data_IF_687343468192
#
_entry.id   IF_687343468192
#
_cell.length_a   1.000
_cell.length_b   1.000
_cell.length_c   1.000
_cell.angle_alpha   90.00
_cell.angle_beta   90.00
_cell.angle_gamma   90.00
#
_symmetry.space_group_name_H-M   'P 1'
#
loop_
_entity.id
_entity.type
_entity.pdbx_description
1 polymer ?
#
# COMPACT_ATOMS: atom_id res chain seq x y z
N UNK A 1 23.06 4.12 8.88
CA UNK A 1 22.37 2.68 8.74
C UNK A 1 20.95 2.55 8.09
N UNK A 2 20.91 2.14 7.20
CA UNK A 2 19.78 1.87 6.18
C UNK A 2 18.31 0.83 7.08
N UNK A 3 17.30 1.66 7.35
CA UNK A 3 16.15 1.55 7.99
C UNK A 3 15.28 1.10 7.63
N UNK A 4 15.03 0.96 5.91
CA UNK A 4 14.11 0.53 5.11
C UNK A 4 14.33 0.08 3.83
N UNK A 5 13.44 -0.33 2.77
CA UNK A 5 14.06 -0.76 1.73
C UNK A 5 12.37 -0.61 0.94
N UNK A 6 12.45 0.24 -0.08
CA UNK A 6 11.11 0.14 -0.77
C UNK A 6 11.29 -0.19 -2.06
N UNK A 7 10.40 -0.99 -2.71
CA UNK A 7 9.83 -2.02 -3.97
C UNK A 7 9.01 -1.14 -4.87
N UNK A 8 9.46 -0.92 -5.64
CA UNK A 8 8.52 -0.19 -6.87
C UNK A 8 8.63 -0.95 -8.09
N UNK A 9 7.30 -0.72 -8.69
CA UNK A 9 7.35 -0.94 -10.54
C UNK A 9 5.59 -1.22 -10.45
N UNK A 10 5.42 -1.59 -11.82
CA UNK A 10 4.41 -2.03 -12.06
C UNK A 10 3.74 -3.40 -11.40
N UNK A 11 2.35 -3.35 -11.89
CA UNK A 11 1.35 -4.79 -11.40
C UNK A 11 2.06 -6.10 -11.78
N UNK A 12 1.82 -7.09 -11.03
CA UNK A 12 2.02 -8.48 -11.70
C UNK A 12 3.57 -8.80 -11.98
N UNK A 13 4.80 -7.52 -11.71
CA UNK A 13 6.06 -7.96 -11.78
C UNK A 13 6.70 -9.04 -10.58
N UNK A 14 5.93 -9.28 -9.56
CA UNK A 14 6.49 -9.76 -8.34
C UNK A 14 6.77 -9.34 -7.54
N UNK A 15 6.74 -7.63 -7.30
CA UNK A 15 7.38 -7.16 -6.48
C UNK A 15 7.05 -7.51 -4.83
N UNK A 16 5.78 -7.96 -4.16
CA UNK A 16 5.13 -8.50 -3.18
C UNK A 16 5.83 -9.92 -2.95
N UNK A 17 6.34 -10.47 -4.05
CA UNK A 17 7.03 -11.90 -3.62
C UNK A 17 8.54 -11.51 -3.09
N UNK A 18 8.82 -10.47 -3.77
CA UNK A 18 10.55 -10.06 -3.25
C UNK A 18 10.23 -9.63 -2.27
N UNK A 19 9.37 -8.43 -1.86
CA UNK A 19 8.91 -8.06 -0.28
C UNK A 19 9.23 -8.69 0.86
N UNK A 20 8.54 -9.88 0.39
CA UNK A 20 8.44 -11.27 1.69
C UNK A 20 9.41 -11.69 2.07
N UNK A 21 9.91 -11.80 0.49
CA UNK A 21 11.27 -12.99 1.10
C UNK A 21 12.78 -11.81 1.55
N UNK A 22 12.53 -10.84 1.26
CA UNK A 22 13.79 -10.02 2.00
C UNK A 22 13.09 -9.55 3.30
N UNK A 23 12.10 -9.52 3.57
CA UNK A 23 11.05 -9.24 4.88
C UNK A 23 11.67 -10.56 5.85
N UNK A 24 11.66 -12.03 5.20
CA UNK A 24 12.27 -13.25 6.23
C UNK A 24 13.52 -13.66 6.00
N UNK A 25 14.01 -13.23 4.80
CA UNK A 25 15.99 -13.52 5.12
C UNK A 25 16.48 -12.45 5.92
N UNK A 26 15.77 -11.31 6.00
CA UNK A 26 16.52 -9.99 7.05
C UNK A 26 16.20 -9.80 8.06
N UNK A 27 14.94 -10.32 8.56
CA UNK A 27 14.06 -9.80 9.85
C UNK A 27 13.59 -8.51 9.86
N UNK A 28 13.06 -7.64 8.60
CA UNK A 28 12.43 -6.54 8.34
C UNK A 28 11.10 -6.77 8.37
N UNK A 29 10.09 -5.48 8.93
CA UNK A 29 8.22 -5.71 8.87
C UNK A 29 8.00 -5.49 7.00
N UNK A 30 7.41 -6.32 6.40
CA UNK A 30 6.59 -5.99 5.39
C UNK A 30 5.49 -5.00 5.53
N UNK A 31 5.76 -3.85 4.77
CA UNK A 31 4.73 -2.85 4.45
C UNK A 31 4.29 -2.97 2.97
N UNK A 32 2.84 -2.95 2.89
CA UNK A 32 2.24 -2.28 1.37
C UNK A 32 1.75 -1.71 1.49
N UNK A 33 2.03 -0.44 0.62
CA UNK A 33 1.43 0.71 0.41
C UNK A 33 -0.23 0.45 -0.17
N UNK A 34 -0.23 -0.44 -1.06
CA UNK A 34 -1.75 -0.96 -1.46
C UNK A 34 -2.30 -1.56 -0.65
N UNK A 35 -1.85 -2.19 0.90
CA UNK A 35 -3.04 -2.47 2.07
C UNK A 35 -3.31 -1.12 2.57
N UNK A 36 -2.56 -0.19 3.27
CA UNK A 36 -2.56 1.38 3.72
C UNK A 36 -3.66 2.03 2.63
N UNK A 37 -3.79 1.71 1.81
CA UNK A 37 -4.29 2.66 0.71
C UNK A 37 -5.79 1.93 0.75
N UNK A 38 -5.82 0.66 0.82
CA UNK A 38 -7.38 -0.32 1.27
C UNK A 38 -8.32 0.14 2.36
N UNK A 39 -6.80 0.48 3.37
CA UNK A 39 -7.54 0.75 4.80
C UNK A 39 -7.96 2.36 4.34
N UNK A 40 -6.92 3.27 4.43
CA UNK A 40 -7.74 5.00 3.67
C UNK A 40 -9.56 5.10 2.94
N UNK A 41 -9.21 3.95 1.63
CA UNK A 41 -10.74 3.58 1.36
C UNK A 41 -12.04 3.50 2.25
N UNK A 42 -11.65 2.17 2.99
CA UNK A 42 -12.57 2.17 3.92
C UNK A 42 -12.48 2.92 5.16
N UNK A 43 -11.94 3.76 4.94
CA UNK A 43 -12.18 4.86 6.54
C UNK A 43 -12.82 5.61 5.64
N UNK A 44 -13.20 6.09 4.22
CA UNK A 44 -14.10 6.59 3.62
C UNK A 44 -15.18 6.19 3.41
N UNK A 45 -15.36 5.28 3.80
CA UNK A 45 -16.83 4.48 3.28
C UNK A 45 -16.95 3.55 2.33
N UNK A 46 -15.97 3.18 1.69
CA UNK A 46 -15.76 1.80 0.63
C UNK A 46 -15.73 0.79 0.99
N UNK A 47 -16.37 -0.64 0.47
CA UNK A 47 -16.37 -1.48 1.39
C UNK A 47 -15.33 -2.74 0.52
N UNK A 48 -13.87 -2.44 1.25
CA UNK A 48 -12.70 -3.13 0.79
C UNK A 48 -12.29 -4.16 0.98
N UNK A 49 -13.36 -5.07 1.15
CA UNK A 49 -13.48 -6.85 1.65
C UNK A 49 -12.77 -7.71 -0.05
N UNK A 50 -11.74 -8.19 0.59
CA UNK A 50 -11.38 -9.06 -0.59
C UNK A 50 -10.17 -8.83 -1.28
N UNK A 51 -9.31 -9.71 -1.95
CA UNK A 51 -8.00 -9.81 -2.18
C UNK A 51 -9.00 -8.90 -3.94
N UNK A 52 -9.40 -9.44 -4.44
CA UNK A 52 -10.05 -8.92 -5.80
C UNK A 52 -10.95 -7.26 -5.98
N UNK A 53 -10.78 -6.53 -4.60
CA UNK A 53 -11.77 -5.01 -4.63
C UNK A 53 -11.00 -4.20 -5.87
N UNK A 54 -9.67 -4.21 -6.31
CA UNK A 54 -9.38 -3.39 -6.83
C UNK A 54 -9.64 -3.84 -8.17
N UNK A 55 -10.21 -5.40 -8.44
CA UNK A 55 -10.87 -5.69 -9.69
C UNK A 55 -12.33 -5.22 -10.06
N UNK A 56 -12.99 -4.54 -8.89
CA UNK A 56 -14.21 -4.15 -8.41
C UNK A 56 -14.81 -2.72 -9.56
N UNK A 57 -16.10 -2.32 -9.43
CA UNK A 57 -16.29 -1.15 -10.27
C UNK A 57 -15.59 -0.27 -9.45
N UNK A 58 -16.48 -0.65 -7.89
CA UNK A 58 -15.57 0.72 -6.60
C UNK A 58 -14.36 0.85 -6.50
N UNK A 59 -13.86 -0.34 -6.62
CA UNK A 59 -11.84 -0.24 -6.69
C UNK A 59 -12.06 0.49 -7.72
N UNK A 60 -12.33 0.84 -8.87
CA UNK A 60 -11.72 1.36 -10.07
C UNK A 60 -11.68 2.49 -10.11
N UNK A 61 -13.35 3.19 -9.23
CA UNK A 61 -13.91 4.38 -9.22
C UNK A 61 -12.86 4.94 -8.23
N UNK A 62 -12.04 4.36 -6.99
CA UNK A 62 -11.42 4.48 -6.36
C UNK A 62 -10.42 5.26 -6.49
N UNK A 63 -9.87 4.31 -7.32
CA UNK A 63 -8.77 4.52 -8.04
C UNK A 63 -8.45 5.87 -9.41
N UNK A 64 -9.58 6.17 -10.23
CA UNK A 64 -9.78 7.32 -10.91
C UNK A 64 -9.74 8.30 -9.79
N UNK A 65 -10.76 8.35 -8.43
CA UNK A 65 -10.66 9.32 -7.67
C UNK A 65 -9.36 9.84 -7.28
N UNK A 66 -8.44 9.04 -6.98
CA UNK A 66 -6.91 8.69 -6.13
C UNK A 66 -6.01 9.61 -7.58
N UNK A 67 -6.50 9.41 -8.54
CA UNK A 67 -5.59 10.18 -10.18
C UNK A 67 -5.75 11.72 -9.82
N UNK A 68 -7.02 12.38 -9.43
CA UNK A 68 -7.42 13.49 -9.60
C UNK A 68 -7.40 14.35 -7.87
N UNK A 69 -6.79 13.30 -7.02
CA UNK A 69 -6.29 13.97 -5.81
C UNK A 69 -5.35 13.22 -4.69
N UNK A 70 -4.01 14.46 -5.00
CA UNK A 70 -3.17 14.13 -4.29
C UNK A 70 -3.31 13.64 -2.80
N UNK A 71 -4.33 13.85 -2.32
CA UNK A 71 -4.17 13.70 -0.68
C UNK A 71 -4.28 12.17 -0.19
N UNK A 72 -5.04 11.53 -1.31
CA UNK A 72 -4.20 9.88 -0.82
C UNK A 72 -2.82 9.34 -0.48
N UNK A 73 -2.28 9.99 -1.59
CA UNK A 73 -0.86 9.38 -1.34
C UNK A 73 0.37 10.20 0.00
N UNK A 74 -0.11 11.58 0.12
CA UNK A 74 -0.09 12.12 1.61
C UNK A 74 -0.53 11.49 2.26
N UNK A 75 -1.63 10.70 2.42
CA UNK A 75 -1.61 10.05 3.94
C UNK A 75 -1.64 8.84 3.95
N UNK A 76 -1.15 8.24 2.88
CA UNK A 76 0.21 6.49 2.84
C UNK A 76 1.27 6.99 3.15
N UNK A 77 1.96 7.96 2.74
CA UNK A 77 3.39 8.45 3.10
C UNK A 77 3.61 8.89 4.49
N UNK A 78 2.39 9.59 4.84
CA UNK A 78 2.53 10.17 6.43
C UNK A 78 1.86 8.69 7.06
N UNK A 79 1.06 7.85 6.83
CA UNK A 79 1.07 6.87 7.39
C UNK A 79 2.33 5.68 7.68
N UNK A 80 3.13 5.53 6.69
CA UNK A 80 4.43 4.62 6.16
C UNK A 80 5.48 5.36 7.38
N UNK A 81 5.60 6.93 7.09
CA UNK A 81 6.37 7.61 7.95
C UNK A 81 6.18 7.45 9.60
N UNK A 82 5.06 7.31 9.89
CA UNK A 82 4.63 7.07 11.46
C UNK A 82 5.04 5.52 11.50
N UNK A 83 4.72 4.57 10.91
CA UNK A 83 5.15 3.48 10.96
C UNK A 83 6.82 2.95 11.08
N UNK A 84 7.50 3.86 10.23
CA UNK A 84 8.94 3.80 9.79
C UNK A 84 9.72 4.03 11.45
N UNK A 85 8.79 5.26 12.56
CA UNK A 85 9.35 5.87 13.19
C UNK A 85 9.23 4.69 14.76
N UNK A 86 8.20 3.70 14.30
CA UNK A 86 7.93 3.32 15.43
C UNK A 86 8.76 2.10 16.16
N UNK A 87 9.65 1.88 14.73
CA UNK A 87 10.41 0.70 14.71
C UNK A 87 9.99 -0.55 13.74
#
# INVERSE_FOLDING_TARGET
MLKSIIISGPPAIGKTTVAKGLAEEFDLVHLSGGDILKELAKDKGFDTKGNDWWDTQEGMNFLIERQENSEFDKNVDDKLKKLFSKG
#
